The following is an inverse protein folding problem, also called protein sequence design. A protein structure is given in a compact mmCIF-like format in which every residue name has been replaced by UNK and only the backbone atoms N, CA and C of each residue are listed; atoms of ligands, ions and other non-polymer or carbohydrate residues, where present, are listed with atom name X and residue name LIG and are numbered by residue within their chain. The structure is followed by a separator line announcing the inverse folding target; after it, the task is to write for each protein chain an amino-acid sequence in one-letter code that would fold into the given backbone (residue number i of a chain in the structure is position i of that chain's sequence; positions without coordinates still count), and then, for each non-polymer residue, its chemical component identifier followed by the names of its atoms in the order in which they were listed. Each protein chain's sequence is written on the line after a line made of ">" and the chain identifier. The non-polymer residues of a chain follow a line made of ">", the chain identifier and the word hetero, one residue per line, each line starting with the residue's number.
data_IF_421003848974
#
_entry.id   IF_421003848974
#
_cell.length_a   1.000
_cell.length_b   1.000
_cell.length_c   1.000
_cell.angle_alpha   90.00
_cell.angle_beta   90.00
_cell.angle_gamma   90.00
#
_symmetry.space_group_name_H-M   'P 1'
#
loop_
_entity.id
_entity.type
_entity.pdbx_description
1 polymer ?
#
# COMPACT_ATOMS: atom_id res chain seq x y z
N UNK A 1 -9.71 -43.75 -18.44
CA UNK A 1 -11.03 -42.65 -19.42
C UNK A 1 -11.74 -42.54 -18.88
N UNK A 2 -12.37 -43.47 -17.60
CA UNK A 2 -13.35 -42.44 -17.13
C UNK A 2 -13.85 -41.89 -15.90
N UNK A 3 -12.54 -41.65 -15.43
CA UNK A 3 -12.24 -40.72 -13.86
C UNK A 3 -12.67 -39.62 -14.19
N UNK A 4 -11.77 -38.91 -15.57
CA UNK A 4 -11.66 -37.89 -15.95
C UNK A 4 -13.34 -37.09 -16.22
N UNK A 5 -14.36 -37.44 -16.20
CA UNK A 5 -15.99 -37.29 -16.47
C UNK A 5 -16.70 -37.11 -15.08
N UNK A 6 -16.14 -37.49 -13.89
CA UNK A 6 -16.87 -37.37 -12.73
C UNK A 6 -16.24 -36.17 -11.66
N UNK A 7 -15.58 -35.69 -12.43
CA UNK A 7 -14.94 -34.59 -11.72
C UNK A 7 -15.11 -33.12 -12.28
N UNK A 8 -16.37 -33.27 -12.90
CA UNK A 8 -16.94 -31.56 -13.62
C UNK A 8 -17.27 -30.86 -12.31
N UNK A 9 -17.95 -31.46 -11.89
CA UNK A 9 -19.00 -30.26 -10.46
C UNK A 9 -17.93 -29.84 -9.63
N UNK A 10 -16.82 -30.65 -8.87
CA UNK A 10 -16.35 -29.36 -8.16
C UNK A 10 -15.32 -28.43 -8.38
N UNK A 11 -14.89 -29.09 -9.85
CA UNK A 11 -13.95 -28.12 -10.79
C UNK A 11 -14.94 -26.74 -11.06
N UNK A 12 -16.15 -26.73 -11.35
CA UNK A 12 -17.42 -26.02 -12.02
C UNK A 12 -18.07 -25.04 -10.95
N UNK A 13 -18.23 -25.53 -9.11
CA UNK A 13 -18.07 -25.01 -8.21
C UNK A 13 -16.84 -24.28 -7.76
N UNK A 14 -15.73 -24.38 -7.66
CA UNK A 14 -14.49 -23.88 -7.78
C UNK A 14 -14.56 -22.67 -8.65
N UNK A 15 -14.62 -22.83 -9.48
CA UNK A 15 -14.81 -21.42 -10.81
C UNK A 15 -15.55 -20.64 -10.56
N UNK A 16 -16.80 -21.14 -10.01
CA UNK A 16 -17.52 -20.07 -9.91
C UNK A 16 -17.63 -18.98 -8.17
N UNK A 17 -16.56 -19.63 -7.26
CA UNK A 17 -16.57 -19.02 -6.44
C UNK A 17 -15.12 -18.24 -6.66
N UNK A 18 -14.49 -18.35 -7.35
CA UNK A 18 -13.76 -17.41 -7.74
C UNK A 18 -14.21 -16.26 -8.57
N UNK A 19 -15.24 -16.72 -9.47
CA UNK A 19 -15.95 -15.83 -10.18
C UNK A 19 -16.60 -14.39 -9.46
N UNK A 20 -17.40 -15.27 -8.28
CA UNK A 20 -17.97 -14.60 -7.83
C UNK A 20 -17.37 -14.13 -6.18
N UNK A 21 -15.88 -14.34 -5.96
CA UNK A 21 -14.59 -13.46 -5.08
C UNK A 21 -14.68 -12.55 -6.21
N UNK A 22 -14.23 -12.66 -7.60
CA UNK A 22 -13.96 -11.58 -8.34
C UNK A 22 -15.14 -10.60 -8.34
N UNK A 23 -16.00 -10.86 -8.53
CA UNK A 23 -17.21 -9.88 -8.96
C UNK A 23 -17.50 -8.86 -7.52
N UNK A 24 -17.28 -9.68 -6.43
CA UNK A 24 -17.71 -9.52 -4.84
C UNK A 24 -16.18 -7.97 -4.69
N UNK A 25 -15.25 -8.23 -5.00
CA UNK A 25 -14.01 -7.91 -5.26
C UNK A 25 -14.70 -6.03 -5.86
N UNK A 26 -14.61 -6.39 -7.17
CA UNK A 26 -15.19 -5.65 -8.23
C UNK A 26 -15.90 -4.82 -7.22
N UNK A 27 -17.48 -5.04 -6.78
CA UNK A 27 -18.51 -4.22 -6.12
C UNK A 27 -18.01 -3.50 -5.24
N UNK A 28 -17.54 -3.95 -4.39
CA UNK A 28 -16.57 -3.26 -3.13
C UNK A 28 -16.04 -2.27 -3.90
N UNK A 29 -14.96 -2.70 -4.70
CA UNK A 29 -14.18 -0.98 -5.77
C UNK A 29 -14.83 -0.70 -5.37
N UNK A 30 -15.83 -0.54 -6.50
CA UNK A 30 -17.40 0.04 -7.61
C UNK A 30 -18.06 1.28 -6.21
N UNK A 31 -18.16 0.85 -4.99
CA UNK A 31 -18.92 1.33 -3.77
C UNK A 31 -18.18 2.25 -3.23
N UNK A 32 -16.78 1.62 -2.90
CA UNK A 32 -15.83 2.83 -2.22
C UNK A 32 -15.28 3.78 -3.58
N UNK A 33 -15.24 4.13 -4.26
CA UNK A 33 -15.00 4.61 -5.12
C UNK A 33 -16.23 5.36 -6.29
N UNK A 34 -17.57 5.06 -5.52
CA UNK A 34 -18.44 6.10 -6.01
C UNK A 34 -18.84 6.75 -4.93
N UNK A 35 -18.48 6.11 -3.60
CA UNK A 35 -18.38 7.35 -2.42
C UNK A 35 -17.44 8.18 -2.20
N UNK A 36 -16.13 7.90 -2.60
CA UNK A 36 -14.95 8.79 -2.53
C UNK A 36 -14.98 9.50 -3.93
N UNK A 37 -15.68 9.34 -4.84
CA UNK A 37 -15.98 10.59 -6.30
C UNK A 37 -17.03 11.30 -5.79
N UNK A 38 -18.10 10.51 -4.61
CA UNK A 38 -19.09 11.50 -4.24
C UNK A 38 -18.68 12.62 -3.47
N UNK A 39 -18.30 12.22 -2.31
CA UNK A 39 -17.58 13.00 -1.31
C UNK A 39 -16.21 14.22 -2.07
N UNK A 40 -15.58 13.74 -2.93
CA UNK A 40 -15.18 14.89 -3.62
C UNK A 40 -15.73 15.51 -4.20
N UNK A 41 -17.17 16.04 -5.36
CA UNK A 41 -17.89 16.49 -6.23
C UNK A 41 -18.49 17.82 -4.92
N UNK A 42 -18.99 17.17 -3.55
CA UNK A 42 -19.64 17.76 -2.66
C UNK A 42 -18.50 18.57 -2.05
N UNK A 43 -17.49 18.17 -2.00
CA UNK A 43 -16.68 18.90 -0.93
C UNK A 43 -15.31 19.47 -1.42
N UNK A 44 -14.97 19.80 -2.67
CA UNK A 44 -13.55 20.25 -3.80
C UNK A 44 -12.67 20.48 -3.01
N UNK A 45 -12.22 19.56 -2.42
CA UNK A 45 -11.17 19.42 -1.64
C UNK A 45 -10.41 18.58 -2.70
N UNK A 46 -8.96 18.79 -2.48
CA UNK A 46 -7.32 18.34 -2.91
C UNK A 46 -7.23 16.82 -2.87
N UNK A 47 -7.22 16.89 -1.34
CA UNK A 47 -7.11 15.77 -0.84
C UNK A 47 -8.27 14.52 -1.96
N UNK A 48 -9.46 14.64 -1.35
CA UNK A 48 -10.40 13.57 -2.08
C UNK A 48 -9.80 13.55 -3.51
N UNK A 49 -9.58 14.44 -4.39
CA UNK A 49 -9.37 14.60 -5.72
C UNK A 49 -8.14 13.77 -6.29
N UNK A 50 -6.89 13.90 -5.09
CA UNK A 50 -5.54 12.85 -5.11
C UNK A 50 -5.86 11.59 -5.15
N UNK A 51 -6.76 11.26 -4.21
CA UNK A 51 -6.80 9.71 -3.75
C UNK A 51 -7.42 9.00 -4.76
N UNK A 52 -8.61 9.77 -4.92
CA UNK A 52 -9.27 9.13 -6.51
C UNK A 52 -8.47 9.23 -7.40
N UNK A 53 -7.74 9.70 -8.01
CA UNK A 53 -6.76 9.56 -9.01
C UNK A 53 -5.58 8.49 -8.85
N UNK A 54 -5.11 8.55 -7.32
CA UNK A 54 -4.00 7.91 -7.05
C UNK A 54 -4.01 6.20 -7.04
N UNK A 55 -5.25 6.12 -6.15
CA UNK A 55 -5.43 5.04 -5.21
C UNK A 55 -6.32 4.21 -6.23
N UNK A 56 -7.68 4.45 -7.13
CA UNK A 56 -8.05 3.88 -7.92
C UNK A 56 -7.89 2.57 -8.26
N UNK A 57 -6.78 2.46 -9.40
CA UNK A 57 -5.98 1.60 -9.76
C UNK A 57 -5.65 0.33 -9.20
N UNK A 58 -4.83 0.94 -7.84
CA UNK A 58 -4.18 0.03 -6.66
C UNK A 58 -5.72 -0.79 -6.06
N UNK A 59 -6.60 0.31 -5.57
CA UNK A 59 -7.19 -0.21 -4.70
C UNK A 59 -8.31 -1.65 -5.02
N UNK A 60 -8.70 -1.61 -6.49
CA UNK A 60 -9.45 -2.54 -7.37
C UNK A 60 -8.52 -3.57 -7.79
N UNK A 61 -7.05 -3.34 -7.68
CA UNK A 61 -6.20 -4.41 -7.66
C UNK A 61 -6.41 -5.40 -6.15
N UNK A 62 -6.09 -5.09 -5.05
CA UNK A 62 -5.91 -5.03 -4.11
C UNK A 62 -7.15 -5.75 -3.52
N UNK A 63 -8.37 -5.51 -3.72
CA UNK A 63 -9.97 -6.04 -3.64
C UNK A 63 -9.90 -7.43 -4.08
N UNK A 64 -9.61 -7.05 -5.25
CA UNK A 64 -10.40 -8.67 -6.02
C UNK A 64 -8.77 -9.53 -5.92
N UNK A 65 -7.80 -9.24 -5.14
CA UNK A 65 -6.59 -10.09 -4.39
C UNK A 65 -7.27 -10.72 -3.27
N UNK A 66 -7.80 -9.37 -2.46
CA UNK A 66 -8.53 -9.97 -1.10
C UNK A 66 -9.64 -11.17 -1.02
N UNK A 67 -10.05 -10.77 -2.02
CA UNK A 67 -11.19 -12.06 -2.13
C UNK A 67 -11.05 -12.68 -2.29
N UNK A 68 -10.20 -13.33 -3.14
CA UNK A 68 -9.39 -14.23 -4.03
C UNK A 68 -8.76 -15.15 -2.57
N UNK A 69 -7.81 -14.13 -1.57
CA UNK A 69 -6.99 -14.73 -0.53
C UNK A 69 -7.97 -15.30 0.15
N UNK A 70 -9.15 -15.04 0.48
CA UNK A 70 -10.11 -15.57 1.70
C UNK A 70 -10.76 -16.73 0.97
N UNK A 71 -10.97 -16.97 -0.13
CA UNK A 71 -11.47 -17.89 -1.12
C UNK A 71 -10.49 -19.25 -0.89
N UNK A 72 -9.53 -18.94 -1.17
CA UNK A 72 -8.65 -20.02 -1.50
C UNK A 72 -8.77 -21.72 -0.63
N UNK A 73 -8.25 -20.88 0.71
CA UNK A 73 -8.65 -21.73 1.81
C UNK A 73 -9.66 -22.90 2.24
N UNK A 74 -10.90 -22.22 1.23
CA UNK A 74 -12.22 -23.26 1.37
C UNK A 74 -12.03 -24.28 0.14
N UNK A 75 -11.52 -24.04 -0.73
CA UNK A 75 -11.38 -25.07 -1.84
C UNK A 75 -10.20 -26.34 -1.83
N UNK A 76 -11.12 -27.21 -2.05
CA UNK A 76 -10.10 -28.55 -1.85
C UNK A 76 -9.34 -28.90 -2.95
N UNK A 77 -8.17 -28.41 -2.92
CA UNK A 77 -7.52 -28.50 -3.62
C UNK A 77 -6.35 -29.55 -3.25
N UNK A 78 -5.22 -30.78 -4.10
CA UNK A 78 -4.42 -31.59 -4.24
C UNK A 78 -2.94 -30.15 -3.04
N UNK A 79 -2.93 -30.86 -2.14
CA UNK A 79 -1.78 -30.13 -0.98
C UNK A 79 -0.70 -29.58 -1.76
N UNK A 80 -0.15 -30.44 -2.94
CA UNK A 80 1.52 -29.80 -3.06
C UNK A 80 0.55 -28.30 -4.31
N UNK A 81 -0.46 -28.30 -4.77
CA UNK A 81 -1.00 -27.43 -5.68
C UNK A 81 -1.39 -25.93 -4.47
N UNK A 82 -2.28 -26.67 -3.49
CA UNK A 82 -2.49 -25.50 -2.95
C UNK A 82 -1.09 -24.63 -1.70
N UNK A 83 0.17 -25.02 -1.51
CA UNK A 83 0.91 -24.58 -1.20
C UNK A 83 1.99 -23.53 -1.86
N UNK A 84 1.36 -24.12 -3.45
CA UNK A 84 2.12 -22.95 -4.79
C UNK A 84 1.53 -21.72 -4.90
N UNK A 85 0.06 -22.16 -4.55
CA UNK A 85 -1.14 -21.15 -4.94
C UNK A 85 -1.04 -20.04 -3.66
N UNK A 86 -0.72 -20.41 -2.55
CA UNK A 86 -0.96 -19.98 -1.52
C UNK A 86 -0.21 -19.07 -1.22
N UNK A 87 1.27 -19.20 -1.49
CA UNK A 87 2.45 -18.69 -1.89
C UNK A 87 2.34 -17.42 -3.05
N UNK A 88 1.85 -18.15 -4.19
CA UNK A 88 1.66 -17.06 -4.93
C UNK A 88 0.72 -15.68 -4.88
N UNK A 89 -0.24 -16.11 -4.09
CA UNK A 89 -1.41 -15.18 -4.04
C UNK A 89 -1.36 -14.34 -2.42
N UNK A 90 -0.73 -14.76 -1.63
CA UNK A 90 0.05 -14.23 -0.71
C UNK A 90 1.19 -13.11 -0.76
N UNK A 91 1.74 -13.30 -2.10
CA UNK A 91 2.71 -12.30 -2.47
C UNK A 91 2.45 -11.57 -2.88
N UNK A 92 1.59 -11.48 -4.21
CA UNK A 92 0.64 -10.95 -4.92
C UNK A 92 -0.32 -9.96 -3.77
N UNK A 93 -0.83 -10.44 -2.77
CA UNK A 93 -1.96 -9.32 -1.79
C UNK A 93 -0.50 -8.45 -1.19
N UNK A 94 0.60 -9.07 -0.51
CA UNK A 94 1.72 -8.14 0.25
C UNK A 94 2.08 -7.00 -1.61
N UNK A 95 2.15 -7.30 -2.67
CA UNK A 95 2.83 -6.59 -3.86
C UNK A 95 1.45 -5.62 -3.70
N UNK A 96 0.14 -5.81 -3.58
CA UNK A 96 -1.03 -5.33 -3.66
C UNK A 96 -1.04 -3.54 -2.70
N UNK A 97 -0.84 -4.39 -1.30
CA UNK A 97 -0.61 -3.54 -0.19
C UNK A 97 0.48 -2.33 0.03
N UNK A 98 1.60 -2.88 -0.94
CA UNK A 98 2.47 -2.19 -0.77
C UNK A 98 2.78 -0.92 -1.97
N UNK A 99 2.10 -1.24 -3.01
CA UNK A 99 1.94 -0.33 -4.17
C UNK A 99 0.40 0.62 -3.66
N UNK A 100 -0.27 0.00 -2.98
CA UNK A 100 -1.18 0.67 -2.33
C UNK A 100 -1.06 2.10 -1.59
N UNK A 101 -0.20 1.69 -0.55
CA UNK A 101 0.75 2.58 0.43
C UNK A 101 1.83 3.43 -0.18
N UNK A 102 2.24 3.38 -1.17
CA UNK A 102 3.07 3.91 -2.12
C UNK A 102 2.19 4.97 -2.78
N UNK A 103 1.09 4.80 -3.61
CA UNK A 103 0.45 5.38 -3.79
C UNK A 103 -0.60 7.01 -2.60
N UNK A 104 -0.44 6.23 -1.69
CA UNK A 104 -0.65 7.15 -0.65
C UNK A 104 0.55 8.48 -0.56
N UNK A 105 1.67 7.73 -0.24
CA UNK A 105 2.70 9.08 -0.43
C UNK A 105 2.65 9.80 -1.41
N UNK A 106 1.81 9.42 -2.74
CA UNK A 106 2.00 10.53 -3.41
C UNK A 106 0.56 11.08 -3.72
N UNK A 107 -0.46 10.88 -2.71
CA UNK A 107 -1.63 11.94 -1.94
C UNK A 107 -0.95 12.88 -1.12
N UNK A 108 -0.25 12.59 -0.04
CA UNK A 108 0.32 13.64 0.95
C UNK A 108 1.20 14.21 0.11
N UNK A 109 2.12 14.05 -0.97
CA UNK A 109 2.92 14.79 -1.84
C UNK A 109 1.86 15.96 -2.51
N UNK A 110 0.99 15.35 -3.02
CA UNK A 110 -0.05 16.60 -4.06
C UNK A 110 -1.01 17.25 -2.63
N UNK A 111 -1.10 16.87 -1.25
CA UNK A 111 -1.47 17.85 -0.39
C UNK A 111 -0.73 18.73 0.62
N UNK A 112 0.74 18.26 0.16
CA UNK A 112 1.69 19.27 0.69
C UNK A 112 1.54 19.97 -0.36
N UNK A 113 1.91 19.91 -1.53
CA UNK A 113 2.43 20.61 -2.96
C UNK A 113 1.46 21.81 -3.20
N UNK A 114 -0.34 21.52 -2.56
CA UNK A 114 -1.10 22.18 -2.96
C UNK A 114 -1.16 23.48 -1.76
N UNK A 115 -0.67 23.27 -0.74
CA UNK A 115 -0.74 23.85 0.35
C UNK A 115 0.00 25.21 -0.08
N UNK A 116 1.00 25.28 -1.00
CA UNK A 116 2.22 25.81 -1.58
C UNK A 116 1.78 26.49 -2.49
N UNK A 117 1.21 27.47 -3.02
CA UNK A 117 0.88 27.98 -4.67
C UNK A 117 1.71 28.87 -4.89
N UNK A 118 1.93 28.08 -6.32
CA UNK A 118 3.20 28.30 -6.91
C UNK A 118 3.21 29.84 -7.63
N UNK A 119 2.40 30.64 -7.37
CA UNK A 119 1.62 31.77 -7.55
C UNK A 119 2.27 33.07 -7.18
N UNK A 120 3.74 33.57 -7.28
CA UNK A 120 4.43 34.69 -7.08
C UNK A 120 6.17 34.47 -7.85
N UNK A 121 6.37 35.21 -8.26
CA UNK A 121 7.35 35.75 -9.42
C UNK A 121 8.60 35.38 -8.79
N UNK A 122 9.05 34.67 -8.06
CA UNK A 122 10.36 34.74 -7.48
C UNK A 122 10.14 33.07 -6.39
N UNK A 123 10.37 32.21 -6.92
CA UNK A 123 9.66 30.37 -6.06
C UNK A 123 11.17 29.70 -6.28
N UNK A 124 12.59 30.42 -5.67
CA UNK A 124 13.39 29.41 -5.44
C UNK A 124 12.86 28.73 -4.03
N UNK A 125 12.36 28.91 -3.23
CA UNK A 125 11.60 28.32 -1.66
C UNK A 125 10.39 27.46 -2.51
N UNK A 126 9.49 27.50 -2.93
CA UNK A 126 8.84 27.00 -3.77
C UNK A 126 9.59 25.43 -4.11
N UNK A 127 10.39 25.69 -5.24
CA UNK A 127 10.99 24.24 -5.95
C UNK A 127 11.94 23.96 -4.86
N UNK A 128 12.56 24.47 -3.93
CA UNK A 128 13.20 23.66 -2.62
C UNK A 128 12.26 22.96 -2.24
N UNK A 129 11.17 23.38 -1.84
CA UNK A 129 10.02 22.69 -1.48
C UNK A 129 9.84 21.00 -2.12
N UNK A 130 9.29 21.91 -3.38
CA UNK A 130 9.28 20.70 -4.93
C UNK A 130 10.21 19.50 -4.21
N UNK A 131 11.26 19.76 -4.58
CA UNK A 131 12.65 18.60 -4.66
C UNK A 131 12.80 17.86 -3.34
N UNK A 132 12.63 18.60 -1.96
CA UNK A 132 12.43 18.29 -0.74
C UNK A 132 11.43 16.73 -0.64
N UNK A 133 10.21 17.39 -1.06
CA UNK A 133 9.00 16.78 -0.97
C UNK A 133 9.03 15.44 -1.67
N UNK A 134 9.51 15.50 -3.11
CA UNK A 134 9.92 14.41 -3.71
C UNK A 134 10.61 14.06 -3.26
N UNK A 135 12.17 14.00 -2.85
CA UNK A 135 12.75 13.32 -2.39
C UNK A 135 12.47 12.30 -0.91
N UNK A 136 11.61 13.15 -0.25
CA UNK A 136 10.83 12.15 0.81
C UNK A 136 10.43 10.89 0.42
N UNK A 137 9.55 11.72 -0.51
CA UNK A 137 8.58 10.47 -1.41
C UNK A 137 9.60 9.21 -1.89
N UNK A 138 10.33 9.28 -2.64
CA UNK A 138 11.08 8.27 -3.19
C UNK A 138 11.92 7.58 -2.22
N UNK A 139 11.95 8.06 -0.85
CA UNK A 139 12.73 7.51 0.05
C UNK A 139 11.86 6.41 0.87
N UNK A 140 10.65 7.09 1.26
CA UNK A 140 9.23 6.50 1.93
C UNK A 140 9.25 5.13 0.58
N UNK A 141 9.07 5.56 -0.72
CA UNK A 141 8.72 4.17 -1.79
C UNK A 141 9.73 3.30 -1.46
N UNK A 142 10.80 3.76 -1.41
CA UNK A 142 12.46 2.14 -1.37
C UNK A 142 11.98 1.53 -0.43
N UNK A 143 11.61 2.25 1.05
CA UNK A 143 11.48 1.72 2.26
C UNK A 143 9.97 0.68 2.57
N UNK A 144 9.18 1.15 1.58
CA UNK A 144 8.33 0.52 1.53
C UNK A 144 8.45 -0.83 0.49
N UNK A 145 9.32 -0.84 -0.49
CA UNK A 145 9.52 -1.91 -1.45
C UNK A 145 10.46 -3.11 -0.56
N UNK A 146 11.46 -2.25 -0.09
CA UNK A 146 12.58 -3.54 0.96
C UNK A 146 11.45 -3.95 1.82
N UNK A 147 10.96 -3.44 2.18
CA UNK A 147 9.85 -4.21 3.71
C UNK A 147 9.04 -4.83 2.83
N UNK A 148 8.29 -4.93 1.87
CA UNK A 148 7.52 -5.60 0.64
C UNK A 148 8.41 -6.87 0.27
N UNK A 149 9.86 -6.53 0.03
CA UNK A 149 10.52 -7.94 -0.27
C UNK A 149 10.75 -8.85 0.45
N UNK A 150 11.26 -8.17 2.04
CA UNK A 150 11.62 -9.12 2.89
C UNK A 150 10.13 -9.95 3.52
N UNK A 151 8.89 -9.32 3.68
CA UNK A 151 7.67 -10.24 3.96
C UNK A 151 7.59 -11.20 2.89
N UNK A 152 7.84 -11.03 1.67
CA UNK A 152 7.37 -12.08 0.51
C UNK A 152 8.38 -13.12 0.65
N UNK A 153 9.86 -12.68 1.03
CA UNK A 153 10.73 -14.18 1.22
C UNK A 153 10.36 -14.86 2.69
N UNK A 154 9.95 -13.99 3.49
CA UNK A 154 9.42 -14.28 4.47
C UNK A 154 8.53 -15.51 4.40
N UNK A 155 7.44 -15.71 3.29
CA UNK A 155 6.79 -16.28 2.81
C UNK A 155 7.21 -18.10 2.09
N UNK A 156 8.48 -18.03 1.83
CA UNK A 156 8.99 -19.02 1.44
C UNK A 156 10.29 -19.53 2.18
N UNK A 157 9.91 -21.14 2.52
CA UNK A 157 10.81 -21.77 3.77
C UNK A 157 12.14 -21.31 3.69
N UNK A 158 12.20 -21.61 2.05
CA UNK A 158 14.02 -21.37 2.23
C UNK A 158 14.79 -20.32 2.25
N UNK A 159 13.54 -19.31 2.20
CA UNK A 159 14.44 -17.08 2.05
C UNK A 159 14.08 -16.77 3.64
N UNK A 160 13.05 -17.43 4.65
CA UNK A 160 12.80 -16.89 5.37
C UNK A 160 13.85 -16.20 6.47
N UNK A 161 14.72 -17.30 6.39
CA UNK A 161 16.06 -16.38 7.64
C UNK A 161 16.53 -15.06 6.61
N UNK A 162 16.80 -14.76 5.28
CA UNK A 162 17.18 -13.82 4.34
C UNK A 162 15.86 -12.45 5.15
N UNK A 163 14.85 -12.89 4.77
CA UNK A 163 13.10 -11.97 5.09
C UNK A 163 13.72 -11.64 6.14
N UNK A 164 14.04 -12.67 7.85
CA UNK A 164 13.89 -12.19 8.81
C UNK A 164 15.60 -11.29 9.16
N UNK A 165 16.01 -11.52 8.55
CA UNK A 165 17.67 -10.89 8.80
C UNK A 165 17.84 -8.88 8.21
N UNK A 166 16.82 -9.09 6.89
CA UNK A 166 15.91 -7.79 6.14
C UNK A 166 15.49 -7.06 7.27
N UNK A 167 14.28 -7.67 7.89
CA UNK A 167 13.89 -6.64 8.90
C UNK A 167 14.17 -6.11 10.09
N UNK A 168 14.79 -7.44 10.60
CA UNK A 168 16.19 -7.21 11.80
C UNK A 168 16.69 -5.81 11.56
N UNK A 169 17.56 -5.98 10.57
CA UNK A 169 18.66 -4.89 10.27
C UNK A 169 17.94 -3.66 10.12
N UNK A 170 16.71 -3.75 9.12
CA UNK A 170 16.12 -2.36 9.27
C UNK A 170 15.43 -2.10 10.51
N UNK A 171 14.98 -2.75 11.59
CA UNK A 171 14.67 -2.09 12.69
C UNK A 171 15.52 -1.89 13.67
N UNK A 172 16.92 -2.22 13.61
CA UNK A 172 18.15 -1.58 14.37
C UNK A 172 18.75 -0.23 13.45
N UNK A 173 18.21 -0.19 12.26
CA UNK A 173 18.63 1.05 11.73
C UNK A 173 17.55 2.04 12.05
N UNK A 174 16.16 1.57 12.05
CA UNK A 174 15.26 2.95 12.67
C UNK A 174 15.07 3.30 13.96
N UNK A 175 16.16 2.53 14.75
CA UNK A 175 16.14 2.86 16.35
C UNK A 175 17.33 3.72 16.53
N UNK A 176 18.65 3.71 15.41
CA UNK A 176 19.86 4.59 15.18
C UNK A 176 19.57 5.79 15.02
N UNK A 177 18.43 5.67 13.58
CA UNK A 177 17.85 7.02 13.09
C UNK A 177 17.19 7.49 13.90
N UNK A 178 16.04 7.24 14.56
CA UNK A 178 15.32 7.53 15.40
C UNK A 178 15.52 8.55 17.07
N UNK A 179 17.21 7.62 17.47
CA UNK A 179 17.78 8.67 17.74
C UNK A 179 18.39 9.65 17.42
N UNK A 180 18.98 9.07 16.60
CA UNK A 180 19.68 10.53 15.83
C UNK A 180 18.68 11.80 15.77
N UNK A 181 16.77 11.63 15.41
CA UNK A 181 16.55 12.66 15.18
C UNK A 181 16.24 13.36 16.35
N UNK A 182 16.31 12.85 17.54
CA UNK A 182 15.81 12.97 18.36
C UNK A 182 16.08 14.45 19.04
N UNK A 183 17.27 15.08 18.78
CA UNK A 183 17.56 16.14 18.62
C UNK A 183 17.32 17.20 17.70
N UNK A 184 16.80 16.72 16.40
CA UNK A 184 15.92 17.95 15.20
C UNK A 184 14.33 18.22 16.06
N UNK A 185 13.68 16.85 16.78
CA UNK A 185 12.30 17.20 17.36
C UNK A 185 12.45 17.71 18.52
N UNK A 186 13.68 18.21 19.25
CA UNK A 186 13.34 18.30 21.01
C UNK A 186 14.13 19.90 20.03
N UNK A 187 14.91 20.38 19.19
CA UNK A 187 14.98 21.61 19.02
C UNK A 187 13.72 22.03 18.38
N UNK A 188 12.66 21.51 17.62
CA UNK A 188 11.60 21.76 16.79
C UNK A 188 10.45 22.00 18.35
N UNK A 189 10.40 21.55 18.74
CA UNK A 189 9.38 21.52 20.03
C UNK A 189 9.75 22.66 20.95
N UNK A 190 11.16 22.62 21.44
CA UNK A 190 11.43 24.40 22.09
C UNK A 190 11.48 25.43 20.91
N UNK A 191 11.42 25.67 19.89
CA UNK A 191 10.90 26.67 18.60
C UNK A 191 9.75 26.97 19.14
N UNK A 192 8.48 25.96 18.55
CA UNK A 192 7.23 26.09 19.27
C UNK A 192 6.65 26.73 20.65
N UNK A 193 7.32 26.14 21.29
CA UNK A 193 7.51 26.72 23.06
C UNK A 193 7.63 27.99 22.70
N UNK A 194 9.01 28.59 22.30
CA UNK A 194 9.62 30.03 22.53
C UNK A 194 8.53 30.68 21.48
N UNK A 195 7.99 30.10 20.24
CA UNK A 195 6.39 31.16 19.84
C UNK A 195 5.60 31.20 20.71
N UNK A 196 4.89 30.09 21.18
CA UNK A 196 3.68 30.25 22.18
C UNK A 196 4.30 31.17 23.40
N UNK A 197 5.69 30.91 24.19
CA UNK A 197 5.30 31.52 25.36
C UNK A 197 6.29 32.64 25.16
N UNK A 198 6.49 34.03 23.89
CA UNK A 198 6.85 35.32 23.82
C UNK A 198 5.36 35.53 24.18
N UNK A 199 5.73 36.57 25.04
CA UNK A 199 4.83 37.95 25.36
C UNK A 199 4.07 39.00 24.78
#
# INVERSE_FOLDING_TARGET
>A
MIELFENWKPIIFDLAIIIGAGIIGIIVHLIVFHILTRIQKRTSSVVFGSLVKHTRRPFKYLMVLLVINIVIPVIELPESTLYIVDSIFRSLFIIAVSWLTICLTAVAEDLILSRYKIDTKDNLQARKIYTQTQTIRKILAAIIIILAVALILMGFDSFRQLGTGILASAGLASVVIGLAAQKIFGNLLAGIQIAFTQP
#
